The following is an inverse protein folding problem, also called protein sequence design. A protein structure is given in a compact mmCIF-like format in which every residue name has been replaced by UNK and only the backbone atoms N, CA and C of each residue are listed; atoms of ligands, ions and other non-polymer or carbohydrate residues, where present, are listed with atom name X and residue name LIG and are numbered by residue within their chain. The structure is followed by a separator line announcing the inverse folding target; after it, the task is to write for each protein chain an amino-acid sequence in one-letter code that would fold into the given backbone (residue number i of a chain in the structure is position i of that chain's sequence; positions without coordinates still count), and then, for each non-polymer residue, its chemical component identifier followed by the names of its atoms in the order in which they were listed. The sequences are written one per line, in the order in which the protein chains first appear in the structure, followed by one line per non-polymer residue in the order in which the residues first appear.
data_IF_485442926923
#
_entry.id   IF_485442926923
#
_cell.length_a   1.000
_cell.length_b   1.000
_cell.length_c   1.000
_cell.angle_alpha   90.00
_cell.angle_beta   90.00
_cell.angle_gamma   90.00
#
_symmetry.space_group_name_H-M   'P 1'
#
loop_
_entity.id
_entity.type
_entity.pdbx_description
1 polymer ?
#
# COMPACT_ATOMS: atom_id res chain seq x y z
N UNK A 1 -10.81 1.48 -12.54
CA UNK A 1 -10.28 0.60 -12.58
C UNK A 1 -10.33 -0.65 -10.92
N UNK A 2 -11.27 -1.91 -11.29
CA UNK A 2 -11.96 -2.50 -9.72
C UNK A 2 -10.80 -3.47 -9.26
N UNK A 3 -9.87 -2.94 -7.95
CA UNK A 3 -8.85 -4.26 -7.72
C UNK A 3 -9.39 -5.12 -6.97
N UNK A 4 -10.39 -5.30 -6.44
CA UNK A 4 -11.40 -5.84 -5.77
C UNK A 4 -12.18 -7.11 -6.73
N UNK A 5 -12.29 -7.00 -7.98
CA UNK A 5 -12.59 -7.73 -9.37
C UNK A 5 -11.66 -8.26 -9.69
N UNK A 6 -10.67 -7.48 -10.28
CA UNK A 6 -9.07 -8.20 -11.07
C UNK A 6 -8.17 -8.50 -10.32
N UNK A 7 -7.87 -8.85 -9.20
CA UNK A 7 -6.92 -9.45 -7.87
C UNK A 7 -8.23 -10.70 -7.74
N UNK A 8 -9.73 -11.11 -8.20
CA UNK A 8 -9.85 -12.27 -7.28
C UNK A 8 -9.43 -13.21 -7.89
N UNK A 9 -9.16 -14.45 -6.68
CA UNK A 9 -8.14 -15.87 -7.42
C UNK A 9 -7.21 -15.40 -7.76
N UNK A 10 -6.44 -14.35 -7.34
CA UNK A 10 -5.20 -14.69 -7.97
C UNK A 10 -3.98 -14.79 -6.96
N UNK A 11 -4.24 -15.58 -6.00
CA UNK A 11 -3.45 -16.62 -4.87
C UNK A 11 -2.72 -16.95 -5.78
N UNK A 12 -3.12 -17.90 -6.19
CA UNK A 12 -2.11 -18.72 -6.95
C UNK A 12 -0.68 -18.43 -7.85
N UNK A 13 -1.26 -17.34 -8.48
CA UNK A 13 -0.53 -16.37 -8.85
C UNK A 13 0.58 -15.57 -8.52
N UNK A 14 0.19 -15.41 -7.13
CA UNK A 14 0.91 -14.73 -5.82
C UNK A 14 1.30 -16.27 -5.27
N UNK A 15 1.62 -17.09 -5.03
CA UNK A 15 2.17 -18.24 -4.95
C UNK A 15 3.45 -18.26 -5.63
N UNK A 16 3.49 -18.65 -6.80
CA UNK A 16 4.15 -18.55 -8.14
C UNK A 16 5.16 -17.34 -7.57
N UNK A 17 4.82 -15.86 -7.81
CA UNK A 17 5.82 -15.14 -7.47
C UNK A 17 6.80 -15.05 -6.28
N UNK A 18 6.23 -15.54 -4.91
CA UNK A 18 6.92 -15.56 -3.88
C UNK A 18 8.05 -16.96 -3.91
N UNK A 19 7.31 -17.75 -4.81
CA UNK A 19 8.50 -19.06 -4.88
C UNK A 19 9.51 -18.64 -6.06
N UNK A 20 9.37 -18.15 -7.02
CA UNK A 20 10.84 -17.64 -7.60
C UNK A 20 11.47 -16.39 -7.57
N UNK A 21 10.81 -15.80 -6.46
CA UNK A 21 11.25 -14.01 -6.27
C UNK A 21 11.95 -14.45 -4.51
N UNK A 22 11.81 -15.94 -4.00
CA UNK A 22 12.32 -16.15 -2.79
C UNK A 22 11.88 -15.26 -1.47
N UNK A 23 10.60 -14.68 -1.81
CA UNK A 23 9.74 -13.95 -0.88
C UNK A 23 9.60 -14.30 0.32
N UNK A 24 9.28 -13.34 1.38
CA UNK A 24 8.24 -14.32 2.49
C UNK A 24 7.09 -14.73 2.05
N UNK A 25 6.74 -16.18 2.83
CA UNK A 25 5.62 -16.61 2.84
C UNK A 25 4.53 -16.28 3.53
N UNK A 26 3.75 -15.40 2.65
CA UNK A 26 2.64 -14.73 3.02
C UNK A 26 1.36 -15.28 1.53
N UNK A 27 0.47 -15.52 2.00
CA UNK A 27 -0.84 -16.00 1.21
C UNK A 27 -1.50 -14.47 0.85
N UNK A 28 -2.01 -14.74 -0.26
CA UNK A 28 -2.25 -13.00 -0.84
C UNK A 28 -3.66 -12.66 -0.05
N UNK A 29 -4.68 -13.91 0.52
CA UNK A 29 -5.46 -13.29 1.34
C UNK A 29 -5.46 -12.68 2.62
N UNK A 30 -4.12 -12.86 3.28
CA UNK A 30 -3.73 -12.40 4.02
C UNK A 30 -3.29 -10.93 4.59
N UNK A 31 -2.77 -10.65 3.51
CA UNK A 31 -2.92 -9.31 3.10
C UNK A 31 -3.32 -8.32 2.07
N UNK A 32 -4.18 -9.16 1.52
CA UNK A 32 -5.33 -8.43 0.87
C UNK A 32 -6.44 -7.28 1.15
N UNK A 33 -6.26 -6.21 0.91
CA UNK A 33 -7.44 -4.74 1.04
C UNK A 33 -7.80 -4.37 -0.27
N UNK A 34 -7.93 -5.05 -0.63
CA UNK A 34 -8.05 -4.57 -2.52
C UNK A 34 -9.23 -3.41 -2.42
N UNK A 35 -10.36 -3.94 -1.39
CA UNK A 35 -11.31 -3.43 -1.50
C UNK A 35 -11.00 -1.28 -0.96
N UNK A 36 -9.97 -1.43 0.03
CA UNK A 36 -9.46 0.12 0.23
C UNK A 36 -8.25 0.68 -0.60
N UNK A 37 -7.70 -0.46 -1.44
CA UNK A 37 -7.51 0.16 -2.89
C UNK A 37 -8.55 0.69 -4.13
N UNK A 38 -9.84 0.13 -3.99
CA UNK A 38 -10.71 0.52 -4.71
C UNK A 38 -11.14 1.55 -4.12
N UNK A 39 -11.73 2.11 -2.94
CA UNK A 39 -12.30 3.19 -2.53
C UNK A 39 -11.50 4.28 -2.47
N UNK A 40 -9.90 4.01 -2.32
CA UNK A 40 -9.02 5.58 -2.37
C UNK A 40 -8.55 5.55 -3.84
N UNK A 41 -8.91 5.10 -4.39
CA UNK A 41 -8.41 5.25 -6.14
C UNK A 41 -10.34 5.03 -7.06
N UNK A 42 -11.25 4.90 -6.10
CA UNK A 42 -12.08 4.76 -6.94
C UNK A 42 -13.33 6.02 -7.42
N UNK A 43 -13.17 6.82 -6.48
CA UNK A 43 -13.80 8.58 -6.86
C UNK A 43 -13.83 9.23 -6.11
N UNK A 44 -13.38 10.62 -6.40
CA UNK A 44 -13.84 12.18 -6.17
C UNK A 44 -14.07 12.72 -4.87
N UNK A 45 -12.73 12.42 -3.66
CA UNK A 45 -12.34 13.43 -3.49
C UNK A 45 -10.76 12.79 -2.79
N UNK A 46 -9.75 13.80 -2.94
CA UNK A 46 -8.70 13.37 -2.13
C UNK A 46 -9.30 14.71 -0.97
N UNK A 47 -9.52 13.62 0.07
CA UNK A 47 -9.99 14.29 1.34
C UNK A 47 -8.56 15.04 2.40
N UNK A 48 -8.68 16.79 1.94
CA UNK A 48 -7.54 17.17 2.34
C UNK A 48 -8.11 17.54 3.44
N UNK A 49 -6.60 17.19 4.72
CA UNK A 49 -6.99 17.85 6.26
C UNK A 49 -6.29 19.23 6.44
N UNK A 50 -6.35 19.38 7.48
CA UNK A 50 -5.45 20.64 7.96
C UNK A 50 -4.60 20.11 9.39
N UNK A 51 -3.45 20.77 8.78
CA UNK A 51 -2.40 20.57 10.17
C UNK A 51 -2.05 21.33 11.10
N UNK A 52 -2.89 22.52 10.93
CA UNK A 52 -2.75 23.71 11.58
C UNK A 52 -2.91 23.84 13.26
N UNK A 53 -3.72 22.78 13.65
CA UNK A 53 -3.66 22.56 15.02
C UNK A 53 -2.92 22.24 15.88
N UNK A 54 -2.37 20.97 14.84
CA UNK A 54 -1.07 20.11 15.71
C UNK A 54 -0.08 20.90 15.45
N UNK A 55 0.32 21.85 14.63
CA UNK A 55 1.52 22.86 14.30
C UNK A 55 1.52 23.89 15.68
N UNK A 56 0.49 24.61 16.05
CA UNK A 56 -0.17 25.17 17.04
C UNK A 56 0.50 24.84 18.19
N UNK A 57 0.15 23.39 18.30
CA UNK A 57 0.29 22.57 19.48
C UNK A 57 1.97 21.77 19.21
N UNK A 58 2.64 22.54 18.80
CA UNK A 58 4.22 22.14 18.77
C UNK A 58 4.31 20.82 17.89
N UNK A 59 3.73 20.32 17.33
CA UNK A 59 4.13 19.19 16.31
C UNK A 59 4.28 19.91 14.55
N UNK A 60 5.52 20.06 14.50
CA UNK A 60 6.22 20.75 13.60
C UNK A 60 6.86 19.42 12.12
N UNK A 61 6.60 18.12 12.58
CA UNK A 61 6.80 17.30 11.86
C UNK A 61 6.01 17.15 10.14
N UNK A 62 6.61 16.77 8.89
CA UNK A 62 6.29 16.82 8.18
C UNK A 62 6.95 16.04 6.96
N UNK A 63 6.42 15.60 5.95
CA UNK A 63 6.91 14.47 5.14
C UNK A 63 7.14 15.19 3.28
N UNK A 64 7.68 14.61 2.42
CA UNK A 64 7.06 14.93 1.56
C UNK A 64 7.17 13.30 0.78
N UNK A 65 5.03 13.67 0.85
CA UNK A 65 4.90 12.56 0.12
C UNK A 65 5.70 11.27 -1.18
N UNK A 66 6.08 11.72 -2.05
CA UNK A 66 6.87 11.50 -3.22
C UNK A 66 8.05 10.70 -2.98
N UNK A 67 8.78 10.96 -1.71
CA UNK A 67 10.10 10.36 -1.14
C UNK A 67 9.66 9.21 0.03
N UNK A 68 8.27 9.86 0.49
CA UNK A 68 7.99 8.58 1.41
C UNK A 68 7.11 7.49 1.17
N UNK A 69 6.36 7.62 0.01
CA UNK A 69 5.58 6.70 -0.90
C UNK A 69 6.99 5.61 -1.69
N UNK A 70 7.67 6.14 -2.44
CA UNK A 70 9.22 5.90 -2.51
C UNK A 70 9.99 4.74 -1.60
N UNK A 71 10.20 5.37 -0.19
CA UNK A 71 10.58 4.63 0.85
C UNK A 71 9.57 3.73 1.41
N UNK A 72 8.78 3.49 1.09
CA UNK A 72 7.79 2.59 1.69
C UNK A 72 7.52 1.30 0.69
N UNK A 73 7.79 1.26 -1.05
CA UNK A 73 7.76 0.51 -1.56
C UNK A 73 9.32 -0.11 -1.53
N UNK A 74 10.69 0.32 -1.34
CA UNK A 74 11.79 0.04 -1.20
C UNK A 74 11.81 -0.83 0.29
N UNK A 75 10.96 -0.05 1.33
CA UNK A 75 10.98 -0.85 2.76
C UNK A 75 10.65 -2.25 2.41
N UNK A 76 9.06 -2.42 1.59
CA UNK A 76 8.59 -3.82 1.63
C UNK A 76 9.25 -4.82 0.43
N UNK A 77 10.21 -4.21 -0.08
CA UNK A 77 11.39 -5.06 -0.99
C UNK A 77 12.50 -5.52 0.01
N UNK A 78 12.91 -4.51 0.89
CA UNK A 78 14.42 -5.10 1.79
C UNK A 78 13.40 -6.33 2.09
N UNK A 79 12.16 -6.24 2.61
CA UNK A 79 11.16 -7.41 3.78
C UNK A 79 11.19 -8.57 3.00
N UNK A 80 11.20 -8.65 1.66
CA UNK A 80 11.09 -9.00 0.79
C UNK A 80 9.30 -9.87 0.42
N UNK A 81 8.68 -8.57 1.12
CA UNK A 81 7.10 -9.12 0.72
C UNK A 81 7.00 -8.93 -0.74
N UNK A 82 7.93 -7.98 -1.37
CA UNK A 82 7.63 -7.94 -3.01
C UNK A 82 8.40 -8.17 -3.29
N UNK A 83 9.16 -8.08 -4.82
CA UNK A 83 10.48 -8.24 -5.93
C UNK A 83 10.77 -6.84 -6.18
#
# INVERSE_FOLDING_TARGET
MRFSKTMKNKGAVWEKIVRENQLLHVKLEEIEEWWLADAALGGEAVVLDSMNKAREHGFLGFRNSNNSFKSWIYRTKVYKIVP
#
